data_IF_731128730842
#
_entry.id   IF_731128730842
#
_cell.length_a   1.000
_cell.length_b   1.000
_cell.length_c   1.000
_cell.angle_alpha   90.00
_cell.angle_beta   90.00
_cell.angle_gamma   90.00
#
_symmetry.space_group_name_H-M   'P 1'
#
loop_
_entity.id
_entity.type
_entity.pdbx_description
1 polymer ?
#
# COMPACT_ATOMS: atom_id res chain seq x y z
N UNK A 1 12.81 -13.56 -20.06
CA UNK A 1 13.95 -12.83 -20.81
C UNK A 1 13.99 -10.90 -19.60
N UNK A 2 14.84 -11.18 -18.62
CA UNK A 2 14.64 -9.43 -18.05
C UNK A 2 15.05 -8.60 -19.29
N UNK A 3 14.49 -7.85 -19.37
CA UNK A 3 14.18 -7.26 -20.36
C UNK A 3 14.65 -5.64 -20.21
N UNK A 4 15.22 -5.54 -18.99
CA UNK A 4 16.10 -4.46 -17.98
C UNK A 4 17.47 -4.41 -18.87
N UNK A 5 17.58 -5.27 -19.32
CA UNK A 5 19.10 -5.42 -20.29
C UNK A 5 19.23 -4.50 -21.61
N UNK A 6 17.45 -4.17 -22.24
CA UNK A 6 17.15 -3.21 -23.16
C UNK A 6 17.69 -1.63 -22.89
N UNK A 7 17.71 -1.02 -21.74
CA UNK A 7 17.51 0.25 -21.25
C UNK A 7 18.45 0.42 -20.66
N UNK A 8 19.81 -0.22 -20.17
CA UNK A 8 20.70 0.18 -19.30
C UNK A 8 22.30 0.18 -20.32
N UNK A 9 22.33 1.72 -20.59
CA UNK A 9 23.25 1.93 -22.12
C UNK A 9 24.38 2.26 -21.33
N UNK A 10 24.67 3.14 -20.65
CA UNK A 10 26.12 3.16 -19.73
C UNK A 10 25.96 2.98 -18.51
N UNK A 11 27.83 2.65 -18.12
CA UNK A 11 28.06 2.96 -17.01
C UNK A 11 27.97 4.04 -15.94
N UNK A 12 27.56 4.21 -14.75
CA UNK A 12 27.17 5.15 -13.53
C UNK A 12 28.38 6.16 -14.06
N UNK A 13 28.80 7.46 -14.39
CA UNK A 13 29.45 8.28 -14.48
C UNK A 13 30.47 7.95 -15.72
N UNK A 14 30.51 7.41 -16.49
CA UNK A 14 31.28 7.30 -17.90
C UNK A 14 30.20 7.60 -19.02
N UNK A 15 29.80 8.73 -19.60
CA UNK A 15 29.63 8.90 -20.96
C UNK A 15 30.68 8.26 -22.04
N UNK A 16 30.33 6.89 -22.75
CA UNK A 16 31.45 6.74 -23.91
C UNK A 16 31.00 4.69 -23.69
N UNK A 17 30.93 4.20 -22.76
CA UNK A 17 31.38 2.81 -22.69
C UNK A 17 29.68 2.21 -22.61
N UNK A 18 29.44 1.33 -23.72
CA UNK A 18 28.19 0.86 -23.77
C UNK A 18 28.47 -0.72 -22.96
N UNK A 19 27.86 -1.06 -22.03
CA UNK A 19 26.92 -1.95 -21.41
C UNK A 19 27.22 -3.21 -21.89
N UNK A 20 27.72 -4.65 -22.07
CA UNK A 20 27.53 -5.58 -22.37
C UNK A 20 26.43 -6.60 -22.32
N UNK A 21 25.68 -6.00 -20.91
CA UNK A 21 24.29 -6.17 -20.48
C UNK A 21 23.53 -5.93 -21.39
N UNK A 22 23.80 -4.44 -22.43
CA UNK A 22 22.69 -4.02 -23.46
C UNK A 22 23.22 -4.11 -24.83
N UNK A 23 24.19 -4.32 -24.79
CA UNK A 23 24.67 -5.19 -25.96
C UNK A 23 23.70 -6.63 -26.66
N UNK A 24 23.81 -7.49 -25.16
CA UNK A 24 22.78 -8.67 -25.14
C UNK A 24 21.71 -8.47 -25.67
N UNK A 25 21.09 -7.14 -25.01
CA UNK A 25 19.66 -6.95 -24.73
C UNK A 25 19.22 -6.23 -26.60
N UNK A 26 20.06 -5.55 -26.80
CA UNK A 26 19.79 -5.21 -28.13
C UNK A 26 19.71 -6.75 -28.99
N UNK A 27 20.65 -7.56 -29.44
CA UNK A 27 21.34 -9.01 -29.83
C UNK A 27 19.84 -9.57 -29.83
N UNK A 28 19.34 -10.31 -28.37
CA UNK A 28 18.00 -10.84 -28.07
C UNK A 28 16.62 -9.97 -28.96
N UNK A 29 16.66 -8.42 -28.93
CA UNK A 29 15.43 -7.76 -29.59
C UNK A 29 15.55 -8.14 -30.64
N UNK A 30 16.38 -8.13 -31.30
CA UNK A 30 16.71 -8.44 -33.11
C UNK A 30 16.59 -9.69 -33.21
N UNK A 31 17.03 -10.57 -32.84
CA UNK A 31 16.96 -12.28 -32.87
C UNK A 31 15.11 -12.30 -32.70
N UNK A 32 14.42 -11.64 -31.99
CA UNK A 32 12.88 -12.07 -31.40
C UNK A 32 12.28 -11.31 -32.59
N UNK A 33 12.48 -10.06 -33.08
CA UNK A 33 12.06 -9.07 -33.96
C UNK A 33 11.99 -9.53 -35.16
N UNK A 34 12.84 -10.52 -35.69
CA UNK A 34 13.29 -11.40 -36.86
C UNK A 34 12.40 -12.63 -36.88
N UNK A 35 11.90 -13.08 -36.01
CA UNK A 35 11.11 -14.30 -35.83
C UNK A 35 9.63 -14.00 -36.08
N UNK A 36 8.86 -12.85 -36.13
CA UNK A 36 8.10 -12.32 -36.11
C UNK A 36 6.85 -11.97 -37.02
N UNK A 37 6.10 -12.74 -37.50
CA UNK A 37 5.40 -12.59 -39.06
C UNK A 37 5.20 -11.25 -39.42
N UNK A 38 4.79 -10.31 -38.26
CA UNK A 38 4.69 -9.05 -38.68
C UNK A 38 5.81 -8.62 -39.54
N UNK A 39 7.07 -8.43 -38.77
CA UNK A 39 8.58 -7.89 -38.92
C UNK A 39 8.48 -8.70 -40.58
N UNK A 40 8.00 -9.85 -40.91
CA UNK A 40 8.64 -10.68 -41.82
C UNK A 40 7.46 -10.40 -43.22
N UNK A 41 6.42 -10.24 -42.59
CA UNK A 41 5.36 -9.43 -43.74
C UNK A 41 5.71 -7.75 -44.04
N UNK A 42 6.39 -7.77 -43.58
CA UNK A 42 6.84 -5.74 -43.74
C UNK A 42 7.65 -5.45 -44.29
N UNK A 43 8.52 -6.67 -44.26
CA UNK A 43 9.96 -6.73 -45.48
C UNK A 43 10.98 -5.93 -44.43
N UNK A 44 11.40 -5.74 -43.11
CA UNK A 44 12.25 -5.44 -42.33
C UNK A 44 11.72 -4.92 -40.82
N UNK A 45 12.58 -4.66 -40.16
CA UNK A 45 12.37 -4.44 -38.92
C UNK A 45 12.46 -2.86 -38.54
N UNK A 46 11.43 -2.67 -37.61
CA UNK A 46 10.66 -1.05 -36.93
C UNK A 46 12.02 -0.83 -36.14
N UNK A 47 12.47 0.43 -36.37
CA UNK A 47 13.47 1.39 -35.49
C UNK A 47 12.04 2.21 -34.33
N UNK A 48 12.63 1.22 -32.80
CA UNK A 48 11.46 1.59 -31.74
C UNK A 48 12.35 2.88 -31.08
N UNK A 49 11.78 3.81 -31.57
CA UNK A 49 12.05 5.44 -31.17
C UNK A 49 10.83 6.34 -30.82
N UNK A 50 10.67 6.94 -29.99
CA UNK A 50 9.48 7.65 -29.32
C UNK A 50 9.49 9.35 -30.38
N UNK A 51 10.07 9.36 -31.20
CA UNK A 51 10.04 10.50 -31.93
C UNK A 51 9.10 10.06 -33.51
N UNK A 52 9.58 8.53 -33.93
CA UNK A 52 9.15 8.15 -34.79
C UNK A 52 7.91 6.87 -34.44
N UNK A 53 7.66 6.61 -33.33
CA UNK A 53 6.67 5.54 -32.89
C UNK A 53 6.96 4.48 -33.57
N UNK A 54 7.77 4.41 -33.95
CA UNK A 54 8.15 3.00 -34.58
C UNK A 54 7.66 2.72 -36.03
N UNK A 55 7.36 3.95 -36.66
CA UNK A 55 7.36 3.93 -38.34
C UNK A 55 7.81 3.51 -38.79
N UNK A 56 9.19 3.48 -38.97
CA UNK A 56 10.35 3.82 -40.05
C UNK A 56 11.28 2.69 -39.98
N UNK A 57 11.02 1.54 -41.36
CA UNK A 57 11.58 0.07 -41.33
C UNK A 57 13.24 0.65 -41.16
N UNK A 58 14.22 -0.13 -40.91
CA UNK A 58 15.63 0.44 -41.34
C UNK A 58 16.65 -1.17 -41.52
N UNK A 59 17.49 -1.14 -42.00
CA UNK A 59 18.48 -2.47 -41.66
C UNK A 59 18.69 -2.40 -40.53
N UNK A 60 19.35 -3.70 -40.38
CA UNK A 60 19.63 -3.94 -38.69
C UNK A 60 20.59 -3.53 -38.25
N UNK A 61 21.79 -3.14 -39.08
CA UNK A 61 23.01 -2.06 -38.84
C UNK A 61 22.49 -0.84 -38.46
N UNK A 62 21.63 -0.47 -39.51
CA UNK A 62 20.80 1.03 -38.71
C UNK A 62 20.46 0.74 -37.51
N UNK A 63 19.75 0.19 -37.29
CA UNK A 63 19.12 0.03 -35.87
C UNK A 63 19.66 -0.40 -34.52
N UNK A 64 20.81 -1.16 -35.18
CA UNK A 64 21.60 -1.44 -33.81
C UNK A 64 22.18 -0.06 -33.13
N UNK A 65 23.19 0.20 -34.77
CA UNK A 65 23.81 2.32 -34.75
C UNK A 65 22.86 2.75 -33.78
N UNK A 66 21.84 3.18 -34.35
CA UNK A 66 20.46 4.21 -33.45
C UNK A 66 20.48 3.73 -32.68
N UNK A 67 19.96 1.85 -31.92
CA UNK A 67 19.74 1.71 -30.46
C UNK A 67 21.05 1.92 -29.40
N UNK A 68 22.02 1.77 -29.90
CA UNK A 68 23.45 2.35 -29.54
C UNK A 68 24.28 3.41 -29.21
N UNK A 69 23.21 4.63 -30.15
CA UNK A 69 23.51 5.84 -29.84
C UNK A 69 22.09 6.92 -29.23
N UNK A 70 21.13 6.48 -29.40
CA UNK A 70 19.90 6.81 -29.21
C UNK A 70 19.11 6.76 -28.11
N UNK A 71 19.40 4.95 -28.19
CA UNK A 71 18.69 4.17 -27.27
C UNK A 71 16.85 3.83 -27.78
N UNK A 72 16.59 3.22 -26.58
CA UNK A 72 14.98 2.49 -27.09
C UNK A 72 13.85 3.59 -26.52
N UNK A 73 12.69 3.22 -27.26
CA UNK A 73 11.78 3.81 -26.53
C UNK A 73 11.49 4.16 -24.98
N UNK A 74 11.30 4.37 -24.06
CA UNK A 74 11.37 4.40 -22.74
C UNK A 74 9.45 3.93 -22.72
N UNK A 75 9.44 2.52 -21.70
CA UNK A 75 8.16 1.85 -21.44
C UNK A 75 7.96 1.34 -23.11
N UNK A 76 8.84 1.02 -23.65
CA UNK A 76 8.27 -0.30 -24.98
C UNK A 76 8.66 -1.65 -24.66
N UNK A 77 8.06 -2.02 -23.38
CA UNK A 77 8.56 -3.30 -22.66
C UNK A 77 8.12 -4.55 -23.51
N UNK A 78 6.71 -4.14 -24.55
CA UNK A 78 6.10 -5.13 -25.24
C UNK A 78 6.17 -4.59 -26.34
N UNK A 79 7.06 -6.16 -27.10
CA UNK A 79 7.05 -5.30 -28.69
C UNK A 79 5.96 -5.59 -29.69
N UNK A 80 4.81 -4.55 -29.34
CA UNK A 80 3.59 -4.61 -29.94
C UNK A 80 3.76 -4.70 -31.52
N UNK A 81 4.70 -3.35 -32.16
CA UNK A 81 5.09 -2.90 -33.16
C UNK A 81 5.76 -3.89 -34.24
N UNK A 82 6.46 -5.11 -33.35
CA UNK A 82 6.83 -6.15 -34.04
C UNK A 82 6.49 -7.52 -33.44
N UNK A 83 4.82 -7.56 -33.24
CA UNK A 83 4.05 -9.03 -33.62
C UNK A 83 4.09 -9.55 -31.95
N UNK A 84 4.67 -8.68 -31.43
CA UNK A 84 4.20 -9.36 -29.78
C UNK A 84 2.75 -8.87 -29.13
N UNK A 85 2.15 -9.94 -29.00
CA UNK A 85 0.52 -9.58 -28.72
C UNK A 85 0.60 -9.31 -26.99
N UNK A 86 -0.32 -8.53 -26.45
CA UNK A 86 -0.68 -9.18 -25.20
C UNK A 86 -1.39 -10.35 -24.97
N UNK A 87 -0.69 -11.26 -24.18
CA UNK A 87 -1.54 -12.63 -24.30
C UNK A 87 -3.46 -12.18 -24.20
N UNK A 88 -4.12 -12.40 -24.67
CA UNK A 88 -5.65 -12.56 -25.13
C UNK A 88 -5.87 -13.67 -25.93
N UNK A 89 -6.50 -14.92 -26.07
CA UNK A 89 -6.92 -15.56 -26.85
C UNK A 89 -8.36 -15.42 -26.96
N UNK A 90 -8.92 -16.10 -28.19
CA UNK A 90 -8.62 -15.93 -29.64
C UNK A 90 -9.96 -15.69 -30.46
N UNK A 91 -10.41 -15.66 -31.82
CA UNK A 91 -10.30 -14.71 -32.25
C UNK A 91 -12.09 -14.57 -33.56
N UNK A 92 -12.89 -13.59 -33.77
CA UNK A 92 -13.80 -13.51 -34.76
C UNK A 92 -14.00 -12.01 -35.50
N UNK A 93 -13.47 -12.25 -36.60
CA UNK A 93 -14.47 -12.18 -37.78
C UNK A 93 -14.70 -10.05 -38.17
N UNK A 94 -14.11 -9.54 -38.90
CA UNK A 94 -14.36 -8.53 -39.91
C UNK A 94 -15.16 -7.56 -39.54
N UNK A 95 -14.25 -5.97 -39.40
CA UNK A 95 -14.83 -4.59 -39.82
C UNK A 95 -15.71 -4.70 -40.02
N UNK A 96 -16.40 -3.23 -39.37
CA UNK A 96 -17.13 -2.33 -39.75
C UNK A 96 -16.47 -1.15 -39.09
N UNK A 97 -15.86 0.29 -39.66
CA UNK A 97 -16.03 1.58 -39.21
C UNK A 97 -17.17 2.02 -38.74
N UNK A 98 -17.90 2.73 -38.18
CA UNK A 98 -18.58 3.87 -38.15
C UNK A 98 -18.68 4.82 -36.50
N UNK A 99 -17.94 6.06 -37.02
CA UNK A 99 -18.54 7.42 -36.48
C UNK A 99 -18.70 7.60 -34.96
N UNK A 100 -17.59 8.31 -34.66
CA UNK A 100 -17.63 9.52 -33.41
C UNK A 100 -18.84 10.19 -33.62
N UNK A 101 -19.75 10.34 -32.70
CA UNK A 101 -20.63 10.87 -32.07
C UNK A 101 -20.84 11.68 -30.94
N UNK A 102 -20.05 12.62 -30.50
CA UNK A 102 -20.56 13.32 -29.49
C UNK A 102 -22.19 14.36 -29.69
N UNK A 103 -22.77 13.63 -28.51
CA UNK A 103 -23.64 14.66 -27.78
C UNK A 103 -24.32 14.51 -26.32
N UNK A 104 -24.11 14.79 -25.64
CA UNK A 104 -25.17 14.89 -24.14
C UNK A 104 -24.52 15.17 -22.85
N UNK A 105 -24.69 16.18 -22.84
CA UNK A 105 -23.84 17.26 -21.47
C UNK A 105 -24.54 17.10 -20.53
N UNK A 106 -23.88 16.41 -19.59
CA UNK A 106 -24.10 16.85 -17.82
C UNK A 106 -23.07 17.06 -17.33
N UNK A 107 -22.42 18.34 -16.88
CA UNK A 107 -21.25 18.77 -16.00
C UNK A 107 -21.47 18.16 -14.57
N UNK A 108 -20.55 17.58 -14.41
CA UNK A 108 -20.06 17.13 -12.89
C UNK A 108 -18.59 17.13 -13.50
N UNK A 109 -17.61 18.00 -12.73
CA UNK A 109 -16.49 18.45 -13.18
C UNK A 109 -15.80 17.53 -12.16
N UNK A 110 -15.63 16.31 -12.48
CA UNK A 110 -14.86 15.20 -12.01
C UNK A 110 -13.82 15.26 -12.30
N UNK A 111 -12.30 15.32 -12.67
CA UNK A 111 -11.05 15.32 -13.02
C UNK A 111 -11.36 13.91 -14.02
N UNK A 112 -11.27 14.34 -15.02
CA UNK A 112 -11.03 12.87 -16.17
C UNK A 112 -9.17 12.55 -16.07
N UNK A 113 -9.57 11.18 -14.93
CA UNK A 113 -7.98 10.56 -15.09
C UNK A 113 -7.82 10.08 -16.62
N UNK A 114 -6.78 10.29 -17.31
CA UNK A 114 -7.16 9.57 -18.52
C UNK A 114 -6.45 8.21 -18.87
N UNK A 115 -7.05 7.25 -19.49
CA UNK A 115 -7.22 5.71 -19.41
C UNK A 115 -6.10 5.41 -19.59
N UNK A 116 -4.83 5.44 -19.61
CA UNK A 116 -3.88 4.80 -19.77
C UNK A 116 -3.20 4.60 -18.78
N UNK A 117 -3.42 4.80 -17.02
CA UNK A 117 -2.50 3.99 -16.24
C UNK A 117 -3.18 3.14 -15.11
N UNK A 118 -3.75 2.51 -15.86
CA UNK A 118 -4.18 1.08 -15.12
C UNK A 118 -3.25 0.50 -14.64
N UNK A 119 -2.22 0.28 -15.17
CA UNK A 119 -1.01 -0.26 -14.72
C UNK A 119 -0.65 0.27 -13.50
N UNK A 120 -0.33 1.52 -12.87
CA UNK A 120 -0.18 2.02 -11.79
C UNK A 120 -0.76 1.61 -10.95
N UNK A 121 -2.12 1.01 -10.37
CA UNK A 121 -2.74 1.21 -9.18
C UNK A 121 -1.83 0.66 -8.29
N UNK A 122 -2.12 0.64 -6.90
CA UNK A 122 -1.30 0.62 -5.59
C UNK A 122 -1.53 -0.80 -5.09
N UNK A 123 -2.44 -1.89 -5.48
CA UNK A 123 -2.35 -2.92 -5.91
C UNK A 123 -1.37 -3.95 -6.03
N UNK A 124 -0.58 -3.40 -6.90
CA UNK A 124 0.45 -4.49 -7.30
C UNK A 124 1.69 -4.39 -6.02
N UNK A 125 1.72 -3.21 -5.52
CA UNK A 125 2.56 -3.43 -4.30
C UNK A 125 1.94 -3.74 -3.17
N UNK A 126 0.86 -4.04 -2.58
CA UNK A 126 -0.01 -4.51 -1.89
C UNK A 126 0.24 -6.66 -2.40
N UNK A 127 0.04 -6.75 -3.25
CA UNK A 127 0.10 -7.95 -3.51
C UNK A 127 1.51 -8.45 -3.87
N UNK A 128 2.59 -7.87 -4.03
CA UNK A 128 4.16 -8.26 -3.67
C UNK A 128 4.28 -8.53 -2.26
N UNK A 129 3.82 -7.53 -1.53
CA UNK A 129 4.13 -7.34 -0.28
C UNK A 129 3.45 -8.91 0.63
N UNK A 130 1.94 -9.12 0.07
CA UNK A 130 1.48 -10.19 0.31
C UNK A 130 1.90 -11.40 -0.20
N UNK A 131 2.38 -11.83 -1.64
CA UNK A 131 3.23 -12.56 -2.16
C UNK A 131 4.56 -13.05 -1.40
N UNK A 132 5.44 -12.03 -0.85
CA UNK A 132 6.58 -12.40 -0.29
C UNK A 132 6.37 -12.89 1.07
N UNK A 133 5.28 -11.99 2.15
CA UNK A 133 4.85 -12.68 3.33
C UNK A 133 4.43 -14.45 2.95
N UNK A 134 4.29 -14.83 1.84
CA UNK A 134 3.85 -16.41 1.97
C UNK A 134 4.60 -17.27 1.22
N UNK A 135 5.48 -16.43 0.46
CA UNK A 135 6.58 -17.21 0.16
C UNK A 135 7.77 -17.28 1.27
N UNK A 136 6.95 -18.44 2.17
CA UNK A 136 7.77 -19.16 3.65
C UNK A 136 8.79 -20.44 2.39
N UNK A 137 9.45 -20.05 2.01
CA UNK A 137 10.26 -21.15 1.09
C UNK A 137 11.39 -20.91 -0.08
N UNK A 138 11.41 -19.34 -0.38
CA UNK A 138 12.81 -19.46 -1.33
C UNK A 138 13.64 -19.44 -0.54
N UNK A 139 14.30 -20.62 -0.11
CA UNK A 139 15.96 -21.26 -0.05
C UNK A 139 16.71 -20.52 -0.87
N UNK A 140 18.14 -20.24 -0.40
CA UNK A 140 19.34 -19.38 -1.14
C UNK A 140 19.22 -17.97 -1.05
N UNK A 141 19.86 -17.53 -0.29
CA UNK A 141 21.46 -16.47 -0.77
C UNK A 141 21.51 -16.50 0.83
N UNK A 142 23.03 -16.99 1.12
CA UNK A 142 23.95 -16.07 1.36
C UNK A 142 24.17 -16.17 3.39
N UNK A 143 22.95 -15.96 4.35
CA UNK A 143 23.61 -15.91 5.58
C UNK A 143 23.02 -16.44 6.58
N UNK A 144 23.95 -17.34 7.09
CA UNK A 144 23.92 -18.09 8.46
C UNK A 144 23.29 -16.73 9.69
N UNK A 145 22.47 -17.03 9.79
CA UNK A 145 21.83 -16.55 11.25
C UNK A 145 21.46 -17.36 11.88
N UNK A 146 22.04 -17.69 12.68
CA UNK A 146 21.70 -18.57 13.87
C UNK A 146 20.00 -19.03 14.75
N UNK A 147 19.02 -17.97 13.68
CA UNK A 147 17.85 -17.98 14.89
C UNK A 147 17.33 -18.96 13.82
N UNK A 148 16.85 -20.45 14.24
CA UNK A 148 15.55 -21.19 13.54
C UNK A 148 14.88 -21.30 14.63
N UNK A 149 13.64 -20.44 15.24
CA UNK A 149 12.98 -20.10 15.51
C UNK A 149 11.49 -20.44 14.95
N UNK A 150 10.60 -21.04 15.46
CA UNK A 150 8.98 -20.73 14.62
C UNK A 150 9.02 -19.23 15.03
N UNK A 151 8.12 -19.67 14.30
CA UNK A 151 6.88 -18.07 14.68
C UNK A 151 6.38 -17.94 16.31
N UNK A 152 5.87 -16.90 16.58
CA UNK A 152 5.40 -16.73 17.94
C UNK A 152 3.75 -17.15 17.19
N UNK A 153 2.82 -17.09 18.13
CA UNK A 153 1.88 -17.68 18.14
C UNK A 153 0.83 -16.74 17.01
N UNK A 154 1.12 -15.48 17.41
CA UNK A 154 0.33 -14.05 16.91
C UNK A 154 0.83 -14.43 15.35
N UNK A 155 1.77 -14.43 15.22
CA UNK A 155 2.82 -13.70 13.33
C UNK A 155 2.26 -15.54 12.90
N UNK A 156 1.90 -17.09 13.69
CA UNK A 156 1.88 -18.03 12.93
C UNK A 156 0.21 -17.86 12.32
N UNK A 157 -0.69 -17.17 13.60
CA UNK A 157 -2.01 -17.20 13.33
C UNK A 157 -2.24 -16.10 12.15
N UNK A 158 -1.50 -14.61 11.96
CA UNK A 158 -1.47 -14.33 10.56
C UNK A 158 -1.00 -14.94 9.25
N UNK A 159 0.15 -15.51 9.05
CA UNK A 159 0.64 -16.40 8.25
C UNK A 159 -0.49 -17.52 7.38
N UNK A 160 -1.07 -18.10 8.67
CA UNK A 160 -2.25 -19.20 8.30
C UNK A 160 -3.56 -18.37 7.92
N UNK A 161 -3.62 -17.06 8.11
CA UNK A 161 -5.07 -16.09 7.54
C UNK A 161 -4.58 -15.72 6.21
N UNK A 162 -3.14 -15.25 5.73
CA UNK A 162 -2.68 -14.75 4.83
C UNK A 162 -2.73 -16.34 3.64
N UNK A 163 -2.20 -17.27 4.08
CA UNK A 163 -2.59 -18.43 3.00
C UNK A 163 -3.94 -19.24 3.25
N UNK A 164 -4.81 -19.09 3.98
CA UNK A 164 -6.42 -19.21 3.49
C UNK A 164 -6.98 -17.86 2.64
N UNK A 165 -6.32 -16.80 2.70
CA UNK A 165 -7.01 -16.12 2.22
C UNK A 165 -6.70 -16.08 1.09
N UNK A 166 -5.31 -15.88 0.72
CA UNK A 166 -4.36 -16.02 -0.78
C UNK A 166 -4.10 -17.07 -1.49
N UNK A 167 -5.28 -17.97 -1.58
CA UNK A 167 -5.57 -18.90 -2.44
C UNK A 167 -6.03 -18.63 -3.84
N UNK A 168 -5.49 -19.05 -5.24
CA UNK A 168 -5.98 -18.51 -6.23
C UNK A 168 -7.33 -18.76 -6.62
N UNK A 169 -7.63 -17.92 -7.23
CA UNK A 169 -9.61 -18.30 -7.57
C UNK A 169 -9.83 -19.52 -8.75
N UNK A 170 -8.52 -19.66 -9.19
CA UNK A 170 -8.44 -20.97 -9.80
C UNK A 170 -7.16 -21.23 -10.71
N UNK A 171 -6.97 -22.22 -11.49
CA UNK A 171 -5.43 -23.15 -11.49
C UNK A 171 -4.51 -21.72 -12.39
N UNK A 172 -5.02 -20.91 -13.48
CA UNK A 172 -4.37 -20.10 -13.75
C UNK A 172 -4.62 -18.56 -13.37
N UNK A 173 -5.32 -18.10 -12.38
CA UNK A 173 -5.41 -16.74 -11.68
C UNK A 173 -3.95 -16.55 -11.30
N UNK A 174 -4.31 -14.85 -11.54
CA UNK A 174 -2.99 -13.89 -10.76
C UNK A 174 -3.79 -13.54 -9.67
N UNK A 175 -4.92 -13.44 -9.55
CA UNK A 175 -5.65 -12.78 -8.63
C UNK A 175 -6.15 -14.29 -7.24
N UNK A 176 -5.87 -13.41 -5.80
CA UNK A 176 -6.54 -14.25 -5.02
C UNK A 176 -7.81 -13.72 -4.34
N UNK A 177 -8.38 -14.61 -3.41
CA UNK A 177 -9.44 -13.76 -2.83
C UNK A 177 -9.15 -12.74 -2.08
N UNK A 178 -8.08 -12.46 -1.64
CA UNK A 178 -7.59 -11.27 -0.63
C UNK A 178 -7.70 -9.91 -1.58
N UNK A 179 -6.63 -10.44 -3.08
CA UNK A 179 -6.69 -9.49 -3.74
C UNK A 179 -7.64 -8.66 -4.92
N UNK A 180 -8.80 -9.83 -4.76
CA UNK A 180 -10.15 -9.35 -5.39
C UNK A 180 -10.96 -8.48 -4.53
N UNK A 181 -10.70 -8.47 -2.57
CA UNK A 181 -11.22 -8.06 -1.51
C UNK A 181 -10.91 -6.62 -1.68
N UNK A 182 -9.26 -6.43 -1.67
CA UNK A 182 -8.56 -5.18 -1.79
C UNK A 182 -9.01 -4.36 -2.91
N UNK A 183 -8.92 -5.32 -4.33
CA UNK A 183 -9.60 -4.10 -5.24
C UNK A 183 -10.79 -3.97 -5.48
N UNK A 184 -11.69 -4.67 -4.66
CA UNK A 184 -13.46 -4.39 -4.45
C UNK A 184 -13.23 -2.87 -3.35
N UNK A 185 -12.46 -2.71 -2.61
CA UNK A 185 -12.10 -1.79 -1.76
C UNK A 185 -11.74 -0.67 -2.22
N UNK A 186 -10.73 -0.35 -3.02
CA UNK A 186 -9.91 0.31 -3.76
C UNK A 186 -11.19 1.22 -4.84
N UNK A 187 -11.57 -0.07 -5.42
CA UNK A 187 -12.50 0.45 -6.69
C UNK A 187 -13.71 1.35 -5.56
N UNK A 188 -14.10 1.04 -4.67
CA UNK A 188 -15.22 1.75 -3.88
C UNK A 188 -14.96 3.46 -3.67
N UNK A 189 -13.40 3.35 -3.24
CA UNK A 189 -13.02 4.54 -2.42
C UNK A 189 -12.67 5.61 -3.54
N UNK A 190 -12.05 4.93 -4.59
CA UNK A 190 -11.35 5.62 -5.31
C UNK A 190 -12.27 6.59 -6.42
N UNK A 191 -13.68 5.85 -6.57
CA UNK A 191 -14.08 5.89 -7.34
C UNK A 191 -15.78 6.81 -6.72
N UNK A 192 -15.17 6.84 -5.33
CA UNK A 192 -16.45 6.97 -4.43
C UNK A 192 -18.03 6.44 -4.70
N UNK A 193 -17.94 4.97 -5.27
CA UNK A 193 -18.95 4.24 -5.53
C UNK A 193 -20.09 3.96 -4.26
N UNK A 194 -21.24 3.95 -4.53
CA UNK A 194 -22.32 4.06 -3.33
C UNK A 194 -21.90 2.10 -3.07
N UNK A 195 -22.17 2.07 -1.47
CA UNK A 195 -21.97 0.68 -1.64
C UNK A 195 -22.89 0.03 -1.91
N UNK A 196 -24.17 0.82 -2.76
CA UNK A 196 -25.76 -0.55 -3.01
C UNK A 196 -24.70 -1.08 -4.19
N UNK A 197 -24.29 0.15 -4.84
CA UNK A 197 -23.91 -0.07 -6.38
C UNK A 197 -22.65 -0.96 -6.60
N UNK A 198 -21.70 -0.84 -5.28
CA UNK A 198 -20.62 -2.13 -5.15
C UNK A 198 -21.34 -3.67 -4.92
N UNK A 199 -22.33 -3.22 -3.89
CA UNK A 199 -22.83 -4.92 -3.73
C UNK A 199 -23.29 -5.38 -4.88
N UNK A 200 -23.89 -4.84 -6.17
CA UNK A 200 -24.52 -4.79 -7.21
C UNK A 200 -23.52 -5.17 -7.84
N UNK A 201 -22.36 -4.26 -8.13
CA UNK A 201 -21.44 -4.73 -9.04
C UNK A 201 -20.65 -6.34 -8.79
N UNK A 202 -20.56 -6.56 -7.34
CA UNK A 202 -19.92 -7.82 -6.69
C UNK A 202 -20.67 -8.63 -7.16
N UNK A 203 -21.85 -8.67 -7.09
CA UNK A 203 -22.91 -9.71 -7.39
C UNK A 203 -22.80 -10.12 -8.85
N UNK A 204 -23.29 -9.13 -9.56
CA UNK A 204 -22.76 -9.14 -11.37
C UNK A 204 -21.48 -9.79 -11.69
N UNK A 205 -20.24 -9.62 -11.48
CA UNK A 205 -19.17 -10.05 -10.91
C UNK A 205 -19.39 -12.04 -10.96
N UNK A 206 -19.34 -12.07 -9.87
CA UNK A 206 -19.80 -13.71 -9.10
C UNK A 206 -20.90 -14.20 -10.27
N UNK A 207 -22.18 -13.86 -10.93
CA UNK A 207 -23.01 -14.65 -11.70
C UNK A 207 -22.86 -14.44 -12.94
N UNK A 208 -22.14 -13.62 -13.78
CA UNK A 208 -21.08 -13.99 -14.89
C UNK A 208 -19.94 -14.83 -14.82
N UNK A 209 -19.54 -15.07 -13.93
CA UNK A 209 -18.43 -15.89 -14.06
C UNK A 209 -18.52 -17.10 -13.81
N UNK A 210 -18.05 -17.97 -14.19
CA UNK A 210 -17.70 -19.41 -13.88
C UNK A 210 -17.40 -19.73 -12.51
N UNK A 211 -16.91 -18.76 -11.65
CA UNK A 211 -16.46 -18.61 -10.49
C UNK A 211 -17.55 -18.94 -9.51
N UNK A 212 -18.82 -18.97 -10.15
CA UNK A 212 -20.11 -19.10 -8.78
C UNK A 212 -20.55 -20.38 -7.70
N UNK A 213 -19.75 -21.38 -8.92
CA UNK A 213 -20.08 -23.29 -8.75
C UNK A 213 -18.91 -23.44 -6.93
N UNK A 214 -17.87 -22.49 -7.37
CA UNK A 214 -16.57 -23.11 -6.41
C UNK A 214 -16.16 -22.45 -5.23
N UNK A 215 -16.33 -20.55 -5.54
CA UNK A 215 -16.03 -19.56 -4.54
C UNK A 215 -16.40 -19.16 -3.11
N UNK A 216 -15.32 -19.14 -2.46
CA UNK A 216 -15.98 -18.12 -1.06
C UNK A 216 -15.77 -16.42 -1.82
N UNK A 217 -15.98 -16.39 -2.30
CA UNK A 217 -15.89 -14.91 -2.74
C UNK A 217 -16.58 -13.47 -2.49
N UNK A 218 -16.18 -12.47 -1.70
CA UNK A 218 -17.34 -11.67 -0.97
C UNK A 218 -18.32 -11.26 -1.89
N UNK A 219 -19.55 -11.51 -1.69
CA UNK A 219 -20.90 -10.76 -2.16
C UNK A 219 -21.33 -9.53 -2.07
N UNK A 220 -20.18 -9.47 -1.11
CA UNK A 220 -21.36 -7.50 -0.66
C UNK A 220 -19.59 -6.52 -0.21
N UNK A 221 -19.79 -5.76 -0.20
CA UNK A 221 -18.98 -4.59 0.36
C UNK A 221 -18.38 -5.10 1.79
N UNK A 222 -19.70 -5.56 2.82
CA UNK A 222 -19.20 -5.54 3.49
C UNK A 222 -18.38 -6.99 4.24
N UNK A 223 -18.31 -7.96 3.04
CA UNK A 223 -17.89 -9.28 3.33
C UNK A 223 -16.60 -9.05 2.75
N UNK A 224 -16.32 -8.37 1.98
CA UNK A 224 -14.56 -7.89 1.37
C UNK A 224 -14.15 -7.20 2.84
N UNK A 225 -15.19 -6.24 3.44
CA UNK A 225 -14.30 -5.49 4.32
C UNK A 225 -14.05 -6.39 5.54
N UNK A 226 -15.15 -7.14 5.65
CA UNK A 226 -14.87 -8.28 6.74
C UNK A 226 -13.60 -9.06 6.46
N UNK A 227 -13.40 -9.54 5.66
CA UNK A 227 -12.06 -10.46 5.34
C UNK A 227 -10.79 -9.38 5.33
N UNK A 228 -10.99 -8.06 4.94
CA UNK A 228 -9.48 -7.41 5.29
C UNK A 228 -9.45 -7.14 6.64
N UNK A 229 -10.04 -6.82 7.33
CA UNK A 229 -10.57 -6.66 8.39
C UNK A 229 -9.68 -7.71 9.72
N UNK A 230 -9.84 -9.03 9.09
CA UNK A 230 -9.24 -9.73 9.95
C UNK A 230 -7.36 -9.86 10.04
N UNK A 231 -7.15 -9.61 8.77
CA UNK A 231 -6.12 -9.25 8.52
C UNK A 231 -5.04 -8.17 9.37
N UNK A 232 -5.88 -7.85 10.55
CA UNK A 232 -5.77 -6.57 11.48
C UNK A 232 -5.17 -5.60 10.63
N UNK A 233 -6.45 -4.78 9.52
CA UNK A 233 -6.47 -3.84 9.14
C UNK A 233 -7.64 -3.54 9.41
N UNK A 234 -8.73 -3.91 10.96
CA UNK A 234 -9.72 -3.48 11.57
C UNK A 234 -9.41 -1.89 12.18
N UNK A 235 -10.73 -1.60 12.35
CA UNK A 235 -11.17 0.16 12.66
C UNK A 235 -11.53 0.22 13.39
N UNK A 236 -11.39 1.00 14.68
CA UNK A 236 -11.99 1.02 15.70
C UNK A 236 -12.73 2.36 15.67
N UNK A 237 -14.42 2.33 15.73
CA UNK A 237 -14.55 3.36 15.72
C UNK A 237 -15.16 3.82 17.64
N UNK A 238 -14.85 5.09 17.86
CA UNK A 238 -14.59 5.51 19.27
C UNK A 238 -15.52 6.40 19.37
N UNK A 239 -16.50 6.73 20.33
CA UNK A 239 -17.39 7.88 20.49
C UNK A 239 -16.55 8.96 21.40
N UNK A 240 -16.94 10.21 20.76
CA UNK A 240 -16.46 11.12 21.10
C UNK A 240 -17.30 12.03 22.03
N UNK A 241 -16.79 13.03 23.41
CA UNK A 241 -17.93 14.36 23.57
C UNK A 241 -17.98 15.50 22.81
N UNK A 242 -18.79 15.62 22.48
CA UNK A 242 -19.19 16.91 21.30
C UNK A 242 -18.08 17.83 21.58
N UNK A 243 -18.00 18.36 22.51
CA UNK A 243 -17.12 19.31 23.04
C UNK A 243 -15.44 18.91 23.01
N UNK A 244 -15.31 17.64 22.74
CA UNK A 244 -14.16 16.98 22.91
C UNK A 244 -13.49 16.67 23.85
N UNK A 245 -14.47 16.85 25.22
CA UNK A 245 -13.60 16.70 26.73
C UNK A 245 -13.20 15.13 27.21
N UNK A 246 -13.73 14.58 26.61
CA UNK A 246 -13.14 12.85 26.46
C UNK A 246 -13.49 11.79 25.66
N UNK A 247 -13.22 10.92 25.19
CA UNK A 247 -13.37 9.52 24.57
C UNK A 247 -14.69 8.92 25.76
N UNK A 248 -15.65 8.31 25.23
CA UNK A 248 -15.96 6.88 25.98
C UNK A 248 -15.87 5.57 25.00
N UNK A 249 -14.26 5.39 26.24
CA UNK A 249 -14.08 4.22 25.58
C UNK A 249 -12.98 3.70 26.94
N UNK A 250 -13.19 2.64 26.93
CA UNK A 250 -12.34 2.17 28.09
C UNK A 250 -10.98 1.30 27.72
N UNK A 251 -9.83 1.02 28.13
CA UNK A 251 -8.86 0.37 28.08
C UNK A 251 -8.18 -0.23 29.44
N UNK A 252 -7.00 -0.30 29.01
CA UNK A 252 -5.85 -1.50 30.46
C UNK A 252 -5.72 -0.82 31.18
N UNK A 253 -5.49 0.20 30.97
CA UNK A 253 -4.66 1.33 31.71
C UNK A 253 -5.58 2.11 32.63
N UNK A 254 -7.17 1.72 32.86
CA UNK A 254 -7.81 2.22 34.01
C UNK A 254 -9.02 2.79 33.87
N UNK A 255 -8.55 3.48 32.46
CA UNK A 255 -9.80 4.15 31.63
C UNK A 255 -11.47 3.22 31.38
N UNK A 256 -12.23 3.26 32.20
CA UNK A 256 -13.66 2.85 32.21
C UNK A 256 -14.92 4.01 31.41
N UNK A 257 -14.39 4.68 30.55
CA UNK A 257 -15.39 5.39 30.51
C UNK A 257 -16.86 4.99 29.12
N UNK A 258 -16.46 3.91 28.81
CA UNK A 258 -16.75 3.31 27.57
C UNK A 258 -18.87 3.05 27.78
N UNK A 259 -19.01 2.76 28.84
CA UNK A 259 -20.49 2.87 29.17
C UNK A 259 -21.17 4.14 29.28
N UNK A 260 -20.63 5.20 29.50
CA UNK A 260 -21.09 6.43 30.20
C UNK A 260 -22.09 6.94 29.01
N UNK A 261 -22.95 7.51 28.75
CA UNK A 261 -23.84 7.90 27.89
C UNK A 261 -24.08 9.89 28.43
N UNK A 262 -23.25 9.71 29.16
CA UNK A 262 -22.90 11.29 29.23
C UNK A 262 -21.34 11.76 29.49
N UNK A 263 -20.97 12.95 29.52
CA UNK A 263 -19.46 13.36 29.50
C UNK A 263 -19.06 13.55 31.02
N UNK A 264 -18.21 13.14 31.73
CA UNK A 264 -18.38 13.18 33.14
C UNK A 264 -17.49 15.02 33.55
N UNK A 265 -17.13 15.11 32.57
CA UNK A 265 -16.53 16.79 32.57
C UNK A 265 -17.64 17.94 32.14
N UNK A 266 -18.10 17.70 31.11
CA UNK A 266 -19.53 18.92 30.71
C UNK A 266 -20.64 18.64 30.58
N UNK A 267 -21.19 17.11 30.79
CA UNK A 267 -22.21 16.98 30.72
C UNK A 267 -23.38 16.58 29.48
N UNK A 268 -22.54 16.68 28.77
CA UNK A 268 -22.96 16.63 27.52
C UNK A 268 -23.55 14.99 27.41
N UNK A 269 -24.70 14.60 26.16
CA UNK A 269 -25.08 13.58 26.23
C UNK A 269 -24.19 12.95 25.03
N UNK A 270 -23.91 11.44 24.76
CA UNK A 270 -23.23 10.96 24.25
C UNK A 270 -23.83 10.66 22.70
N UNK A 271 -25.24 10.15 22.91
CA UNK A 271 -26.30 10.20 21.67
C UNK A 271 -27.04 11.26 21.17
N UNK A 272 -27.42 11.05 20.03
CA UNK A 272 -28.22 11.96 19.52
C UNK A 272 -29.97 11.92 19.87
N UNK A 273 -30.38 13.16 20.55
CA UNK A 273 -32.13 12.73 21.06
C UNK A 273 -33.14 12.64 19.89
N UNK A 274 -33.89 11.66 19.92
CA UNK A 274 -34.29 11.15 18.87
C UNK A 274 -36.12 11.93 18.98
N UNK A 275 -36.78 12.78 18.34
CA UNK A 275 -37.44 13.48 18.68
C UNK A 275 -39.03 12.70 18.49
N UNK A 276 -39.14 11.36 18.48
CA UNK A 276 -40.19 10.29 17.80
C UNK A 276 -39.56 9.33 18.72
N UNK A 277 -40.38 9.43 19.92
CA UNK A 277 -40.21 8.09 20.94
C UNK A 277 -40.82 6.91 20.91
N UNK A 278 -41.15 6.66 19.53
CA UNK A 278 -42.64 5.56 19.05
C UNK A 278 -41.79 4.68 18.56
N UNK A 279 -40.81 4.44 18.14
CA UNK A 279 -39.67 3.53 17.14
C UNK A 279 -38.62 3.46 18.39
N UNK A 280 -39.26 2.57 19.21
CA UNK A 280 -37.82 1.56 20.00
C UNK A 280 -37.31 0.50 19.79
N UNK A 281 -36.53 1.00 18.00
CA UNK A 281 -36.50 -0.19 17.62
C UNK A 281 -34.93 0.26 16.61
N UNK A 282 -34.64 1.67 16.80
CA UNK A 282 -33.27 2.24 16.43
C UNK A 282 -31.93 1.90 17.31
N UNK A 283 -31.08 1.59 16.89
CA UNK A 283 -29.70 1.65 17.67
C UNK A 283 -29.16 2.96 17.58
N UNK A 284 -29.15 3.70 19.34
CA UNK A 284 -28.62 4.95 19.60
C UNK A 284 -27.44 5.45 18.52
N UNK A 285 -28.05 6.62 18.03
CA UNK A 285 -26.78 7.22 16.91
C UNK A 285 -25.77 7.83 17.69
N UNK A 286 -24.58 8.33 17.86
CA UNK A 286 -23.46 9.07 18.63
C UNK A 286 -23.77 9.94 18.22
N UNK A 287 -23.26 11.33 19.04
CA UNK A 287 -23.33 12.58 18.62
C UNK A 287 -21.88 12.77 17.72
N UNK A 288 -20.58 12.35 18.17
CA UNK A 288 -19.83 12.69 17.87
C UNK A 288 -18.81 11.13 17.74
N UNK A 289 -18.17 11.32 16.92
CA UNK A 289 -16.99 9.77 16.82
C UNK A 289 -15.72 9.92 16.29
N UNK A 290 -14.78 9.55 16.64
CA UNK A 290 -12.85 9.25 15.84
C UNK A 290 -12.85 7.51 15.30
N UNK A 291 -11.94 7.99 14.57
CA UNK A 291 -11.23 6.33 14.11
C UNK A 291 -10.16 6.11 14.30
N UNK A 292 -10.20 5.21 15.15
CA UNK A 292 -8.67 4.55 15.68
C UNK A 292 -8.28 3.32 14.81
N UNK A 293 -6.93 3.78 14.14
CA UNK A 293 -6.58 2.28 13.47
C UNK A 293 -5.42 1.99 14.36
N UNK A 294 -5.42 1.00 14.51
CA UNK A 294 -3.84 -0.01 15.75
C UNK A 294 -3.06 -0.15 15.09
N UNK A 295 -1.86 0.04 15.81
CA UNK A 295 -0.19 0.58 14.94
C UNK A 295 0.41 -0.82 15.13
N UNK A 296 0.33 -1.36 16.38
CA UNK A 296 1.12 -2.47 16.94
C UNK A 296 1.37 -4.12 15.88
N UNK A 297 -0.53 -4.40 15.27
CA UNK A 297 0.00 -5.48 14.17
C UNK A 297 0.20 -4.64 12.92
N UNK A 298 0.44 -3.42 12.57
CA UNK A 298 1.03 -2.72 11.47
C UNK A 298 2.73 -3.15 11.78
N UNK A 299 2.84 -2.78 12.53
CA UNK A 299 4.41 -2.37 12.82
C UNK A 299 4.82 -3.80 12.79
N UNK A 300 4.43 -5.18 13.50
CA UNK A 300 4.53 -6.46 13.72
C UNK A 300 4.77 -6.52 11.78
N UNK A 301 3.77 -6.84 11.11
CA UNK A 301 4.25 -6.83 9.76
C UNK A 301 5.09 -6.35 8.88
N UNK A 302 5.62 -5.57 9.12
CA UNK A 302 7.26 -4.94 8.93
C UNK A 302 8.68 -6.42 9.05
N UNK A 303 7.76 -6.61 9.93
CA UNK A 303 8.71 -7.93 10.25
C UNK A 303 8.26 -9.15 9.52
N UNK A 304 7.22 -9.31 9.41
CA UNK A 304 6.83 -10.84 8.72
C UNK A 304 6.57 -10.85 7.74
N UNK A 305 7.27 -9.55 7.00
CA UNK A 305 7.70 -9.83 5.27
C UNK A 305 9.21 -9.42 5.16
N UNK A 306 9.36 -10.32 3.87
CA UNK A 306 11.01 -9.96 3.79
C UNK A 306 12.06 -8.62 3.12
N UNK A 307 10.44 -7.77 2.26
CA UNK A 307 11.07 -6.73 1.33
C UNK A 307 11.04 -5.99 2.65
N UNK A 308 10.45 -5.88 3.50
CA UNK A 308 10.54 -4.64 5.29
C UNK A 308 11.44 -5.21 6.48
N UNK A 309 11.60 -6.38 6.46
CA UNK A 309 12.29 -6.75 7.57
C UNK A 309 13.50 -6.53 7.77
N UNK A 310 14.50 -6.79 6.67
CA UNK A 310 15.77 -6.20 6.87
C UNK A 310 16.05 -4.88 6.74
N UNK A 311 14.98 -4.32 5.83
CA UNK A 311 15.30 -2.81 6.10
C UNK A 311 14.74 -1.85 7.66
N UNK A 312 14.09 -2.55 8.33
CA UNK A 312 13.92 -2.37 9.38
C UNK A 312 14.70 -1.70 10.72
N UNK A 313 16.08 -2.44 10.20
CA UNK A 313 17.64 -1.95 11.02
C UNK A 313 18.43 -1.30 10.08
N UNK A 314 18.23 -1.14 9.22
CA UNK A 314 18.59 0.09 8.78
C UNK A 314 19.52 1.25 9.20
N UNK A 315 19.15 1.99 10.15
CA UNK A 315 19.09 2.68 11.14
C UNK A 315 21.36 2.34 11.72
N UNK A 316 20.78 1.12 12.20
CA UNK A 316 22.18 0.21 12.82
C UNK A 316 23.22 0.10 11.97
N UNK A 317 22.93 -0.36 10.63
CA UNK A 317 23.54 -1.30 9.62
C UNK A 317 24.42 0.30 9.38
N UNK A 318 24.03 1.40 8.29
CA UNK A 318 24.99 2.59 8.05
C UNK A 318 25.41 3.47 8.90
N UNK A 319 25.53 2.73 10.29
CA UNK A 319 25.96 3.83 11.23
C UNK A 319 27.48 4.65 10.98
N UNK A 320 28.37 3.68 10.56
CA UNK A 320 29.46 3.02 10.19
C UNK A 320 29.93 4.48 8.91
N UNK A 321 29.21 4.11 7.97
CA UNK A 321 29.09 4.87 6.87
C UNK A 321 28.74 6.48 7.01
N UNK A 322 27.45 6.47 7.50
CA UNK A 322 27.10 7.80 8.35
C UNK A 322 27.89 8.84 8.84
N UNK A 323 28.24 8.07 9.93
CA UNK A 323 29.09 9.00 11.24
C UNK A 323 30.48 9.85 10.25
N UNK A 324 30.74 9.41 8.58
CA UNK A 324 31.98 9.88 8.20
C UNK A 324 31.12 11.20 7.07
N UNK A 325 30.48 11.44 7.32
CA UNK A 325 29.66 11.98 6.08
C UNK A 325 29.29 13.89 6.84
N UNK A 326 28.91 13.89 7.86
CA UNK A 326 29.04 14.86 8.82
C UNK A 326 27.57 15.65 8.53
N UNK A 327 26.81 15.25 7.54
CA UNK A 327 25.80 15.52 6.68
C UNK A 327 24.16 15.19 7.90
N UNK A 328 22.95 15.87 8.16
CA UNK A 328 21.60 15.23 8.17
C UNK A 328 20.94 14.48 7.53
N UNK A 329 20.97 13.58 7.38
CA UNK A 329 20.05 12.92 6.10
C UNK A 329 19.11 11.79 6.68
N UNK A 330 18.44 11.92 7.54
CA UNK A 330 17.83 11.36 8.30
C UNK A 330 17.65 11.31 9.68
N UNK A 331 16.63 11.33 10.63
CA UNK A 331 16.11 11.31 11.97
C UNK A 331 16.86 10.98 12.89
N UNK A 332 17.92 9.50 12.33
CA UNK A 332 18.93 8.74 13.14
C UNK A 332 20.13 9.48 13.36
N UNK A 333 20.79 10.95 12.44
CA UNK A 333 21.57 11.66 12.52
C UNK A 333 21.22 13.00 13.75
N UNK A 334 20.29 12.98 13.87
CA UNK A 334 19.86 13.83 14.94
C UNK A 334 20.65 13.83 16.19
N UNK A 335 20.48 15.08 17.14
CA UNK A 335 21.08 14.86 18.84
C UNK A 335 19.97 14.33 19.27
N UNK A 336 17.84 14.71 18.85
CA UNK A 336 17.11 14.03 19.54
C UNK A 336 17.66 12.29 20.03
N UNK A 337 18.12 11.30 18.79
CA UNK A 337 18.06 10.16 18.63
C UNK A 337 19.35 9.87 19.42
N UNK A 338 20.37 10.34 19.44
CA UNK A 338 21.75 10.18 19.94
C UNK A 338 21.34 10.12 22.09
N UNK A 339 21.04 11.46 22.09
CA UNK A 339 20.63 11.57 23.26
C UNK A 339 19.50 10.44 23.95
N UNK A 340 18.56 9.88 23.17
CA UNK A 340 17.40 8.87 23.23
C UNK A 340 18.71 7.83 23.96
N UNK A 341 19.35 7.22 22.85
CA UNK A 341 20.33 5.76 22.92
C UNK A 341 21.28 6.03 23.90
N UNK A 342 21.55 7.62 24.58
CA UNK A 342 22.78 7.59 25.96
C UNK A 342 21.72 7.15 26.92
N UNK A 343 20.92 7.62 27.35
CA UNK A 343 19.55 7.79 27.83
C UNK A 343 18.86 6.28 28.35
N UNK A 344 18.83 5.54 27.06
CA UNK A 344 18.33 4.27 26.83
C UNK A 344 19.07 3.41 26.45
N UNK A 345 20.16 3.02 26.72
CA UNK A 345 20.66 1.83 26.52
C UNK A 345 20.48 0.57 25.81
N UNK A 346 20.11 0.02 26.96
CA UNK A 346 18.69 -1.10 26.57
C UNK A 346 17.85 -1.04 25.79
N UNK A 347 17.37 -0.29 25.03
CA UNK A 347 16.29 -0.06 24.21
C UNK A 347 17.30 0.35 22.87
N UNK A 348 18.47 1.04 22.77
CA UNK A 348 19.48 0.96 21.63
C UNK A 348 20.19 -0.04 20.93
N UNK A 349 20.12 -0.93 22.43
CA UNK A 349 21.27 -2.46 22.27
C UNK A 349 20.01 -3.68 21.20
N UNK A 350 19.15 -3.23 21.35
CA UNK A 350 18.30 -4.05 20.09
C UNK A 350 17.78 -3.02 18.90
N UNK A 351 18.22 -3.30 17.86
CA UNK A 351 18.30 -2.84 16.90
C UNK A 351 17.00 -2.68 15.90
N UNK A 352 16.00 -4.02 16.42
CA UNK A 352 14.64 -4.40 16.09
C UNK A 352 14.00 -3.04 16.97
N UNK A 353 14.54 -2.30 17.98
CA UNK A 353 13.54 -1.49 18.96
C UNK A 353 12.78 -0.82 17.23
N UNK A 354 11.32 0.19 17.60
CA UNK A 354 10.92 0.93 16.38
C UNK A 354 11.34 2.41 16.82
N UNK A 355 11.57 2.67 16.42
CA UNK A 355 11.10 4.93 16.48
C UNK A 355 10.40 5.13 15.38
N UNK A 356 9.76 6.17 15.68
CA UNK A 356 8.26 6.79 15.38
C UNK A 356 8.46 7.84 15.54
N UNK A 357 8.24 8.48 13.99
CA UNK A 357 7.52 9.90 13.81
C UNK A 357 5.89 10.24 14.19
N UNK A 358 5.55 11.01 14.86
CA UNK A 358 4.03 11.29 14.78
C UNK A 358 4.30 12.64 14.33
N UNK A 359 3.01 12.69 13.21
CA UNK A 359 2.69 13.97 12.37
C UNK A 359 0.70 14.52 12.65
N UNK A 360 0.72 15.43 12.50
CA UNK A 360 -1.06 15.67 11.83
C UNK A 360 -0.69 17.18 11.54
N UNK A 361 -1.77 17.58 10.96
CA UNK A 361 -2.89 18.35 10.45
C UNK A 361 -4.28 18.57 9.88
N UNK A 362 -4.31 19.62 10.12
CA UNK A 362 -6.11 20.07 9.81
C UNK A 362 -6.08 19.95 8.30
N UNK A 363 -7.23 19.26 7.66
CA UNK A 363 -7.77 18.65 6.32
C UNK A 363 -8.83 18.92 6.08
N UNK A 364 -9.20 19.32 4.64
CA UNK A 364 -10.48 19.51 4.47
C UNK A 364 -11.15 18.28 3.34
N UNK A 365 -11.51 17.11 3.72
CA UNK A 365 -11.94 16.07 3.44
C UNK A 365 -12.75 16.02 1.81
N UNK A 366 -13.70 17.07 1.73
CA UNK A 366 -14.48 16.91 0.88
C UNK A 366 -14.46 18.68 0.24
N UNK A 367 -13.76 19.35 -0.93
CA UNK A 367 -13.95 20.25 -1.35
C UNK A 367 -14.96 20.30 -2.65
N UNK A 368 -16.43 20.23 -1.83
CA UNK A 368 -17.08 20.88 -2.97
C UNK A 368 -17.68 22.61 -2.78
N UNK A 369 -17.79 23.27 -4.09
CA UNK A 369 -17.83 24.58 -3.44
C UNK A 369 -19.27 25.38 -2.81
N UNK A 370 -19.70 24.08 -2.60
CA UNK A 370 -21.15 24.79 -1.89
C UNK A 370 -21.45 23.93 -0.33
N UNK A 371 -20.42 22.82 -0.34
CA UNK A 371 -20.24 22.69 1.08
C UNK A 371 -19.35 23.53 2.17
N UNK A 372 -20.03 23.46 3.20
CA UNK A 372 -19.33 24.15 4.61
C UNK A 372 -18.02 23.11 5.18
N UNK A 373 -16.95 24.53 4.95
CA UNK A 373 -15.44 23.22 5.14
C UNK A 373 -15.62 22.45 6.63
N UNK A 374 -15.37 21.65 6.18
CA UNK A 374 -15.34 20.50 7.02
C UNK A 374 -13.50 19.83 7.50
N UNK A 375 -13.05 20.35 8.23
CA UNK A 375 -12.02 19.67 8.64
C UNK A 375 -12.37 18.35 9.43
N UNK A 376 -10.60 17.33 9.09
CA UNK A 376 -10.66 16.80 9.57
C UNK A 376 -9.42 16.69 9.85
N UNK A 377 -8.55 15.96 11.35
CA UNK A 377 -6.88 15.96 11.65
C UNK A 377 -6.50 14.58 11.42
N UNK A 378 -6.10 13.39 10.43
CA UNK A 378 -5.49 12.71 10.49
C UNK A 378 -4.34 12.58 11.50
N UNK A 379 -3.82 11.63 12.36
CA UNK A 379 -2.82 11.51 13.14
C UNK A 379 -2.03 10.17 12.35
N UNK A 380 -0.36 10.41 11.38
CA UNK A 380 -0.15 9.91 10.86
C UNK A 380 0.91 9.28 11.67
N UNK A 381 1.58 8.33 11.80
CA UNK A 381 2.97 7.33 12.23
C UNK A 381 3.73 7.08 11.27
N UNK A 382 4.84 6.97 11.07
CA UNK A 382 6.07 6.81 10.86
C UNK A 382 6.87 5.94 11.65
N UNK A 383 7.41 4.56 11.18
CA UNK A 383 8.45 4.17 11.87
C UNK A 383 10.04 4.57 10.71
N UNK A 384 10.33 5.19 11.73
CA UNK A 384 11.65 6.19 11.20
C UNK A 384 13.26 4.97 11.62
N UNK A 385 12.83 3.22 11.57
CA UNK A 385 13.87 2.25 11.41
C UNK A 385 13.96 2.38 9.96
N UNK A 386 13.55 2.81 8.32
CA UNK A 386 13.56 2.18 7.38
C UNK A 386 14.39 3.14 6.69
N UNK A 387 14.72 3.03 5.49
CA UNK A 387 16.16 3.83 4.39
C UNK A 387 15.01 5.06 4.17
N UNK A 388 15.37 6.20 3.75
CA UNK A 388 15.39 7.59 3.90
C UNK A 388 14.18 7.32 2.41
N UNK A 389 14.36 6.74 1.55
CA UNK A 389 14.09 6.59 0.26
C UNK A 389 11.97 5.82 0.91
N UNK A 390 12.56 5.38 2.22
CA UNK A 390 10.77 4.16 2.28
C UNK A 390 10.13 4.92 3.60
N UNK A 391 10.64 5.68 4.33
CA UNK A 391 10.35 5.85 6.20
C UNK A 391 9.15 7.21 5.34
N UNK A 392 9.22 7.75 4.64
CA UNK A 392 8.20 9.00 4.17
C UNK A 392 7.23 8.54 3.15
N UNK A 393 7.49 7.29 2.67
CA UNK A 393 6.67 6.72 1.42
C UNK A 393 4.83 6.64 1.87
N UNK A 394 4.02 6.75 1.01
CA UNK A 394 2.57 6.31 0.91
C UNK A 394 2.49 4.52 1.76
N UNK A 395 3.08 3.73 1.73
CA UNK A 395 2.89 2.70 2.46
C UNK A 395 3.13 2.42 3.84
N UNK A 396 4.44 3.18 4.31
CA UNK A 396 4.77 3.28 5.49
C UNK A 396 4.35 4.34 6.37
N UNK A 397 3.84 5.46 5.92
CA UNK A 397 2.34 6.64 6.23
C UNK A 397 1.43 5.68 7.18
N UNK A 398 1.39 5.27 8.71
CA UNK A 398 0.32 4.91 8.81
C UNK A 398 -0.75 5.92 9.26
N UNK A 399 -2.05 6.02 8.80
CA UNK A 399 -2.95 6.70 9.61
C UNK A 399 -3.18 5.98 10.77
N UNK A 400 -2.69 6.63 11.85
CA UNK A 400 -3.32 6.31 13.34
C UNK A 400 -4.52 6.24 13.69
N UNK A 401 -4.95 7.27 13.75
CA UNK A 401 -6.38 8.14 13.99
C UNK A 401 -6.58 8.75 13.04
N UNK A 402 -8.43 9.51 12.65
CA UNK A 402 -8.91 10.33 12.26
C UNK A 402 -9.86 11.13 13.36
N UNK A 403 -9.48 12.47 13.67
CA UNK A 403 -10.13 13.25 14.40
C UNK A 403 -11.25 13.95 13.71
N UNK A 404 -12.57 13.72 14.19
CA UNK A 404 -13.46 14.53 13.29
C UNK A 404 -13.64 16.17 13.98
N UNK A 405 -13.80 17.05 12.95
CA UNK A 405 -13.57 17.76 13.19
C UNK A 405 -15.26 18.59 13.58
N UNK A 406 -15.63 19.73 13.71
CA UNK A 406 -15.22 20.77 12.40
C UNK A 406 -13.80 21.82 13.25
N UNK A 407 -14.07 21.48 14.31
CA UNK A 407 -12.81 22.58 15.04
C UNK A 407 -11.73 21.50 15.21
N UNK A 408 -10.52 22.43 15.66
CA UNK A 408 -9.38 21.77 15.64
C UNK A 408 -9.12 21.12 17.08
N UNK A 409 -8.66 20.35 16.93
CA UNK A 409 -8.60 19.45 18.31
C UNK A 409 -7.09 20.21 18.82
N UNK A 410 -6.77 21.40 18.53
CA UNK A 410 -5.37 21.57 19.58
C UNK A 410 -5.42 21.36 20.59
N UNK A 411 -6.20 22.41 21.36
CA UNK A 411 -6.66 22.23 22.58
C UNK A 411 -6.87 21.07 23.91
N UNK A 412 -7.01 19.90 22.94
CA UNK A 412 -7.46 18.45 23.54
C UNK A 412 -6.92 17.73 23.01
N UNK A 413 -5.90 17.70 21.88
CA UNK A 413 -5.64 16.47 21.47
C UNK A 413 -5.16 15.42 22.02
N UNK A 414 -4.28 15.49 22.47
CA UNK A 414 -4.16 14.20 23.93
C UNK A 414 -5.25 13.75 24.19
N UNK A 415 -6.24 14.57 24.30
CA UNK A 415 -7.73 12.83 24.73
C UNK A 415 -8.28 12.44 23.17
N UNK A 416 -7.98 12.52 22.14
CA UNK A 416 -7.98 11.90 21.26
C UNK A 416 -6.88 10.82 21.01
N UNK A 417 -5.62 11.18 21.15
CA UNK A 417 -3.91 10.18 20.97
C UNK A 417 -4.18 9.30 22.22
N UNK A 418 -5.45 9.10 23.22
CA UNK A 418 -5.58 8.20 24.07
C UNK A 418 -5.24 6.76 23.41
N UNK A 419 -6.01 6.12 23.22
CA UNK A 419 -5.89 4.99 22.04
C UNK A 419 -4.31 4.89 21.50
N UNK A 420 -3.92 5.47 20.90
CA UNK A 420 -2.43 5.51 20.22
C UNK A 420 -1.60 5.74 21.28
N UNK A 421 -1.29 5.78 22.76
CA UNK A 421 -0.79 6.31 23.46
C UNK A 421 -0.84 4.82 24.24
N UNK A 422 -2.30 4.11 24.43
CA UNK A 422 -2.41 2.64 24.67
C UNK A 422 -1.71 2.02 24.44
N UNK A 423 -1.46 1.94 22.54
CA UNK A 423 -1.15 1.20 21.99
C UNK A 423 0.98 1.60 22.16
N UNK A 424 1.51 2.37 22.25
CA UNK A 424 2.80 2.95 22.46
C UNK A 424 3.14 2.63 24.00
N UNK A 425 2.15 2.42 24.86
CA UNK A 425 2.42 2.14 26.30
C UNK A 425 2.73 0.35 25.97
N UNK A 426 1.36 -0.01 25.34
CA UNK A 426 2.47 -1.62 25.05
C UNK A 426 2.93 -1.81 24.60
N UNK A 427 3.73 -1.84 23.31
CA UNK A 427 4.45 -1.60 23.21
C UNK A 427 6.20 -1.17 23.39
N UNK A 428 6.35 0.17 24.55
CA UNK A 428 7.13 0.16 25.57
C UNK A 428 7.46 -1.39 26.22
N UNK A 429 6.43 -1.52 27.33
CA UNK A 429 6.78 -2.32 27.79
C UNK A 429 7.12 -4.11 27.05
N UNK A 430 6.73 -4.19 25.62
CA UNK A 430 7.67 -5.33 25.00
C UNK A 430 6.32 -6.08 24.58
N UNK A 431 6.57 -6.60 23.10
CA UNK A 431 5.61 -7.14 22.23
C UNK A 431 5.94 -8.01 21.32
N UNK A 432 5.55 -9.67 21.59
CA UNK A 432 6.53 -10.44 21.01
C UNK A 432 6.42 -10.42 19.91
N UNK A 433 7.58 -10.07 18.60
CA UNK A 433 7.25 -9.88 17.60
C UNK A 433 7.93 -11.43 16.76
N UNK A 434 8.17 -11.69 15.78
CA UNK A 434 8.85 -12.59 14.67
C UNK A 434 9.30 -11.78 13.48
N UNK A 435 10.34 -11.92 12.98
CA UNK A 435 11.42 -11.37 12.60
C UNK A 435 11.57 -11.93 11.42
N UNK A 436 10.86 -12.22 10.13
CA UNK A 436 11.30 -13.45 9.09
C UNK A 436 12.62 -13.15 8.96
N UNK A 437 13.04 -12.18 8.23
CA UNK A 437 14.27 -12.19 7.99
C UNK A 437 15.78 -12.89 8.81
N UNK A 438 15.83 -13.08 10.40
CA UNK A 438 16.41 -13.31 11.30
C UNK A 438 15.75 -14.65 11.84
N UNK A 439 14.47 -15.08 11.28
CA UNK A 439 14.16 -15.85 11.68
C UNK A 439 13.93 -16.20 13.26
N UNK A 440 13.76 -14.95 13.78
CA UNK A 440 13.84 -14.73 15.39
C UNK A 440 12.44 -14.34 15.78
N UNK A 441 12.22 -14.78 17.54
CA UNK A 441 11.57 -13.68 17.99
C UNK A 441 12.04 -12.89 18.52
N UNK A 442 11.79 -11.71 19.09
CA UNK A 442 11.89 -10.88 19.94
C UNK A 442 11.01 -9.91 20.65
N UNK A 443 11.52 -9.11 22.00
CA UNK A 443 10.40 -8.18 22.44
C UNK A 443 10.96 -6.58 22.20
N UNK A 444 9.94 -6.80 21.07
CA UNK A 444 9.98 -5.38 19.67
C UNK A 444 9.23 -4.48 20.98
N UNK A 445 10.46 -3.21 21.13
CA UNK A 445 9.82 -2.18 21.99
C UNK A 445 9.58 -1.11 20.95
N UNK A 446 8.93 0.33 21.31
CA UNK A 446 8.56 1.10 20.71
C UNK A 446 8.36 2.52 21.41
N UNK A 447 9.44 3.39 20.84
CA UNK A 447 9.33 5.10 21.14
C UNK A 447 8.58 6.01 19.90
N UNK A 448 7.86 7.01 20.42
CA UNK A 448 7.51 7.95 19.38
C UNK A 448 8.54 9.23 19.91
#
# INVERSE_FOLDING_TARGET
>A
MDRNSMYDIYYDGKRGEIKEIFKLGVALFLKAAKRSNIVISEGGIRYPCVSCDCRWIRSEDEIKYDLYTKGSRPNYWIWTSHGETIMSDPPASSATNFGAVYQGSSSSSAPIVPAQNYQHYPFNEMNHMITDALGIGVANDGDEYDGNQLPNADAHRFFNLLKDTNELLFEDSTDSKLTVCVRLLGLKCNFLIPKLAMDAIAKLVLDTTLIYAHSDLPRTYYEAKQLVSKLGLGVKRIHCCINGCMLFYNNEFGVSDGDLVQCKFCQELRYRQTKNSQSKRGKPVPRQAMFYLPIVSRLQRLYASFQTARKMTWHSENYEQRKRSGELRHPYDGLAWKHFDQVNPGFASEPRNVRLGLCSDGFTPYTQASATPYSCWPIIVTPYNLPPEMCMSKPYMFLADVIPGPSSPTAGIDIYLQPLVDDLKRLWEGVVTYDISRKQNFSGKLIN
#
